data_IF_874879554783
#
_entry.id   IF_874879554783
#
_cell.length_a   1.000
_cell.length_b   1.000
_cell.length_c   1.000
_cell.angle_alpha   90.00
_cell.angle_beta   90.00
_cell.angle_gamma   90.00
#
_symmetry.space_group_name_H-M   'P 1'
#
loop_
_entity.id
_entity.type
_entity.pdbx_description
1 polymer ?
#
# COMPACT_ATOMS: atom_id res chain seq x y z
N UNK A 1 -53.33 -11.79 25.38
CA UNK A 1 -53.01 -12.01 26.84
C UNK A 1 -51.67 -12.26 26.32
N UNK A 2 -50.75 -11.42 26.73
CA UNK A 2 -49.31 -11.40 26.58
C UNK A 2 -48.24 -11.68 27.72
N UNK A 3 -47.37 -12.67 27.39
CA UNK A 3 -46.25 -12.08 28.51
C UNK A 3 -45.08 -11.77 27.33
N UNK A 4 -44.61 -10.64 27.60
CA UNK A 4 -43.81 -10.03 28.56
C UNK A 4 -42.48 -10.99 29.15
N UNK A 5 -41.13 -10.06 28.77
CA UNK A 5 -39.71 -10.12 29.10
C UNK A 5 -39.48 -11.19 28.94
N UNK A 6 -38.02 -11.74 28.27
CA UNK A 6 -36.96 -12.61 28.84
C UNK A 6 -36.29 -11.74 27.72
N UNK A 7 -34.98 -11.07 27.74
CA UNK A 7 -33.79 -10.60 27.14
C UNK A 7 -32.35 -11.35 27.95
N UNK A 8 -31.92 -12.52 27.37
CA UNK A 8 -30.35 -13.30 27.85
C UNK A 8 -29.66 -12.15 27.18
N UNK A 9 -28.28 -11.51 27.73
CA UNK A 9 -27.73 -10.63 27.48
C UNK A 9 -26.44 -11.53 26.56
N UNK A 10 -26.09 -10.29 25.22
CA UNK A 10 -24.62 -10.66 24.75
C UNK A 10 -23.82 -11.03 25.15
N UNK A 11 -22.66 -12.05 25.64
CA UNK A 11 -21.21 -11.98 26.21
C UNK A 11 -20.52 -11.51 25.16
N UNK A 12 -20.20 -10.13 25.44
CA UNK A 12 -18.95 -9.94 24.87
C UNK A 12 -17.38 -10.87 24.62
N UNK A 13 -17.21 -11.48 23.70
CA UNK A 13 -16.25 -12.39 23.55
C UNK A 13 -14.94 -11.57 23.21
N UNK A 14 -14.41 -11.01 24.04
CA UNK A 14 -12.97 -10.41 24.18
C UNK A 14 -12.37 -11.39 23.21
N UNK A 15 -12.29 -11.11 22.23
CA UNK A 15 -10.82 -12.20 21.33
C UNK A 15 -9.58 -11.61 21.49
N UNK A 16 -9.09 -11.77 21.84
CA UNK A 16 -7.61 -11.29 22.44
C UNK A 16 -6.71 -11.25 20.79
N UNK A 17 -5.85 -10.33 20.62
CA UNK A 17 -5.22 -10.52 19.64
C UNK A 17 -3.72 -11.15 19.82
N UNK A 18 -3.54 -12.31 19.57
CA UNK A 18 -2.34 -13.04 19.51
C UNK A 18 -1.05 -11.91 19.03
N UNK A 19 -0.15 -11.29 19.72
CA UNK A 19 0.67 -10.69 18.99
C UNK A 19 1.75 -12.02 19.06
N UNK A 20 2.30 -12.74 18.00
CA UNK A 20 3.43 -13.62 17.91
C UNK A 20 4.23 -13.37 17.38
N UNK A 21 5.23 -12.80 18.36
CA UNK A 21 6.95 -12.42 18.96
C UNK A 21 7.54 -13.40 17.62
N UNK A 22 8.18 -13.78 16.99
CA UNK A 22 8.89 -14.80 16.52
C UNK A 22 10.23 -13.92 16.17
N UNK A 23 11.14 -14.04 17.45
CA UNK A 23 12.33 -13.90 17.73
C UNK A 23 12.90 -14.86 17.86
N UNK A 24 14.53 -14.72 17.15
CA UNK A 24 15.05 -15.94 17.21
C UNK A 24 15.21 -17.32 16.15
N UNK A 25 16.06 -17.24 14.82
CA UNK A 25 17.20 -17.60 15.36
C UNK A 25 18.21 -16.70 13.58
N UNK A 26 19.38 -16.26 14.05
CA UNK A 26 20.55 -16.62 13.60
C UNK A 26 20.92 -16.66 11.88
N UNK A 27 20.94 -15.74 11.22
CA UNK A 27 21.79 -17.37 10.46
C UNK A 27 22.94 -17.06 10.17
N UNK A 28 22.52 -18.86 10.00
CA UNK A 28 24.29 -19.79 9.98
C UNK A 28 24.90 -19.53 8.99
N UNK A 29 25.82 -18.68 9.80
CA UNK A 29 27.04 -18.02 8.77
C UNK A 29 27.78 -19.61 8.27
N UNK A 30 27.76 -19.76 6.73
CA UNK A 30 28.11 -20.57 5.79
C UNK A 30 29.77 -20.09 5.63
N UNK A 31 30.70 -19.74 6.32
CA UNK A 31 31.70 -19.43 6.34
C UNK A 31 32.10 -20.40 5.11
N UNK A 32 32.26 -20.38 3.76
CA UNK A 32 32.73 -20.08 2.25
C UNK A 32 34.21 -20.03 2.70
N UNK A 33 34.88 -20.89 3.28
CA UNK A 33 36.78 -20.88 3.26
C UNK A 33 36.74 -21.36 1.83
N UNK A 34 37.05 -19.84 1.33
CA UNK A 34 37.89 -20.07 0.01
C UNK A 34 39.76 -19.73 0.49
N UNK A 35 40.13 -20.71 0.42
CA UNK A 35 41.83 -21.42 0.36
C UNK A 35 42.15 -21.50 -0.84
N UNK A 36 42.45 -20.38 -1.69
CA UNK A 36 42.58 -20.55 -3.10
C UNK A 36 44.07 -20.05 -2.63
N UNK A 37 45.18 -20.39 -2.36
CA UNK A 37 46.37 -20.29 -1.96
C UNK A 37 47.03 -19.75 -3.69
N UNK A 38 47.71 -18.83 -3.44
CA UNK A 38 48.46 -18.40 -4.89
C UNK A 38 47.69 -16.84 -6.23
N UNK A 39 48.09 -16.27 -5.90
CA UNK A 39 48.54 -14.89 -6.76
C UNK A 39 47.18 -13.45 -7.11
N UNK A 40 47.04 -13.25 -6.15
CA UNK A 40 46.33 -11.55 -6.33
C UNK A 40 47.61 -10.98 -7.30
N UNK A 41 47.18 -10.74 -8.69
CA UNK A 41 47.95 -9.61 -8.98
C UNK A 41 47.06 -8.55 -8.77
N UNK A 42 47.47 -7.64 -8.42
CA UNK A 42 46.64 -6.32 -7.97
C UNK A 42 45.56 -5.17 -9.13
N UNK A 43 44.77 -5.55 -8.29
CA UNK A 43 43.54 -5.03 -8.86
C UNK A 43 43.62 -2.97 -8.44
N UNK A 44 43.73 -2.31 -8.93
CA UNK A 44 43.86 -0.83 -8.75
C UNK A 44 42.62 0.00 -7.84
N UNK A 45 42.78 -0.41 -6.15
CA UNK A 45 41.66 0.50 -5.82
C UNK A 45 42.03 2.10 -6.30
N UNK A 46 40.86 2.35 -7.27
CA UNK A 46 40.47 4.03 -7.71
C UNK A 46 39.61 4.53 -6.46
N UNK A 47 40.04 6.10 -5.95
CA UNK A 47 39.23 6.37 -4.91
C UNK A 47 38.11 7.41 -5.54
N UNK A 48 36.66 6.37 -5.97
CA UNK A 48 35.84 7.23 -6.40
C UNK A 48 35.25 8.61 -5.29
N UNK A 49 34.88 9.44 -5.55
CA UNK A 49 34.99 10.90 -4.42
C UNK A 49 33.18 10.90 -4.29
N UNK A 50 33.03 10.49 -2.96
CA UNK A 50 31.27 10.93 -2.39
C UNK A 50 30.93 12.45 -2.92
N UNK A 51 30.70 12.46 -3.90
CA UNK A 51 29.69 13.58 -4.34
C UNK A 51 28.33 13.00 -4.90
N UNK A 52 27.69 12.43 -4.19
CA UNK A 52 26.45 12.63 -4.32
C UNK A 52 26.08 13.54 -4.98
N UNK A 53 25.59 14.58 -5.70
CA UNK A 53 25.19 15.69 -6.26
C UNK A 53 23.40 15.40 -5.87
N UNK A 54 22.86 16.04 -5.47
CA UNK A 54 21.48 15.74 -4.84
C UNK A 54 20.53 16.03 -6.31
N UNK A 55 20.34 15.46 -7.14
CA UNK A 55 19.70 15.87 -8.48
C UNK A 55 18.42 16.15 -8.07
N UNK A 56 17.88 17.19 -8.06
CA UNK A 56 16.64 17.82 -7.93
C UNK A 56 15.79 17.09 -9.21
N UNK A 57 14.99 15.62 -9.01
CA UNK A 57 14.10 15.74 -9.96
C UNK A 57 13.26 16.64 -9.89
N UNK A 58 13.22 17.07 -11.22
CA UNK A 58 12.29 18.32 -11.60
C UNK A 58 10.53 17.82 -10.54
N UNK A 59 10.05 18.55 -9.82
CA UNK A 59 9.14 18.29 -9.10
C UNK A 59 7.80 18.41 -9.81
N UNK A 60 6.70 17.07 -9.66
CA UNK A 60 5.51 16.79 -10.63
C UNK A 60 4.63 17.53 -10.69
N UNK A 61 5.14 18.88 -10.90
CA UNK A 61 4.61 19.92 -11.18
C UNK A 61 3.02 20.19 -12.64
N UNK A 62 3.17 18.62 -13.24
CA UNK A 62 2.27 18.28 -14.55
C UNK A 62 1.34 17.34 -14.20
N UNK A 63 1.05 16.93 -12.96
CA UNK A 63 0.23 15.88 -12.79
C UNK A 63 -1.32 16.16 -12.69
N UNK A 64 -1.86 17.42 -12.48
CA UNK A 64 -3.04 17.93 -12.82
C UNK A 64 -3.08 18.51 -13.80
N UNK A 65 -3.24 18.40 -15.05
CA UNK A 65 -3.96 19.69 -16.13
C UNK A 65 -5.26 19.76 -16.36
N UNK A 66 -5.62 20.69 -15.99
CA UNK A 66 -7.39 20.40 -16.07
C UNK A 66 -7.75 20.46 -17.16
N UNK A 67 -8.48 18.81 -17.97
CA UNK A 67 -8.97 19.19 -18.88
C UNK A 67 -10.26 18.29 -18.72
N UNK A 68 -11.54 19.53 -19.04
CA UNK A 68 -12.88 18.69 -18.83
C UNK A 68 -13.53 17.33 -19.69
N UNK A 69 -12.93 17.49 -20.68
CA UNK A 69 -13.31 15.94 -21.61
C UNK A 69 -12.87 14.94 -20.99
N UNK A 70 -11.24 15.02 -20.59
CA UNK A 70 -10.70 14.15 -20.19
C UNK A 70 -11.98 13.69 -18.51
N UNK A 71 -11.96 14.49 -17.55
CA UNK A 71 -12.11 14.65 -16.26
C UNK A 71 -13.87 13.45 -16.65
N UNK A 72 -14.51 14.01 -17.59
CA UNK A 72 -15.92 13.60 -17.42
C UNK A 72 -16.11 11.91 -18.19
N UNK A 73 -15.01 11.91 -19.29
CA UNK A 73 -14.75 10.70 -19.68
C UNK A 73 -14.27 9.63 -18.75
N UNK A 74 -13.18 10.04 -17.69
CA UNK A 74 -12.76 8.71 -17.14
C UNK A 74 -13.58 8.78 -15.69
N UNK A 75 -13.78 9.76 -15.18
CA UNK A 75 -14.66 10.02 -13.95
C UNK A 75 -16.26 10.15 -14.14
N UNK A 76 -16.62 10.29 -14.50
CA UNK A 76 -18.24 10.39 -15.19
C UNK A 76 -19.35 9.56 -14.84
N UNK A 77 -20.43 9.95 -14.46
CA UNK A 77 -21.61 9.02 -14.16
C UNK A 77 -21.79 7.70 -15.30
N UNK A 78 -21.35 8.06 -16.76
CA UNK A 78 -21.84 6.61 -17.49
C UNK A 78 -20.69 5.75 -17.70
N UNK A 79 -19.48 6.25 -17.05
CA UNK A 79 -18.13 5.57 -17.27
C UNK A 79 -17.85 4.92 -15.63
N UNK A 80 -18.80 4.96 -14.74
CA UNK A 80 -19.25 4.48 -13.39
C UNK A 80 -20.62 3.39 -13.99
N UNK A 81 -21.53 3.47 -14.62
CA UNK A 81 -22.25 2.79 -14.85
C UNK A 81 -22.15 1.66 -15.56
N UNK A 82 -21.54 1.73 -16.69
CA UNK A 82 -20.44 1.05 -17.67
C UNK A 82 -20.00 -0.69 -17.21
N UNK A 83 -19.67 -0.08 -15.89
CA UNK A 83 -18.71 -1.69 -15.32
C UNK A 83 -19.28 -1.96 -13.76
N UNK A 84 -19.41 -2.90 -13.62
CA UNK A 84 -19.82 -3.39 -12.22
C UNK A 84 -18.64 -2.77 -11.16
N UNK A 85 -17.51 -2.46 -10.73
CA UNK A 85 -16.54 -2.07 -9.85
C UNK A 85 -16.93 -1.08 -10.19
N UNK A 86 -17.89 0.19 -11.17
CA UNK A 86 -17.76 1.32 -11.59
C UNK A 86 -19.53 1.10 -10.39
N UNK A 87 -20.07 0.57 -10.82
CA UNK A 87 -21.59 0.39 -10.21
C UNK A 87 -21.66 0.86 -8.58
N UNK A 88 -20.75 -0.05 -8.08
CA UNK A 88 -20.33 -0.60 -6.57
C UNK A 88 -19.67 0.76 -6.26
N UNK A 89 -18.70 1.78 -6.60
CA UNK A 89 -18.63 3.46 -6.15
C UNK A 89 -19.98 3.81 -5.54
N UNK A 90 -20.71 3.94 -6.45
CA UNK A 90 -21.85 5.15 -6.51
C UNK A 90 -22.68 4.35 -4.81
N UNK A 91 -23.26 3.40 -4.50
CA UNK A 91 -23.70 3.24 -3.09
C UNK A 91 -22.69 3.80 -2.35
N UNK A 92 -21.83 3.41 -2.16
CA UNK A 92 -20.41 3.44 -1.73
C UNK A 92 -20.66 4.93 -0.97
N UNK A 93 -20.31 5.93 -2.00
CA UNK A 93 -20.36 7.32 -2.42
C UNK A 93 -21.76 7.70 -1.18
N UNK A 94 -23.42 7.44 -1.45
CA UNK A 94 -24.25 7.74 -1.05
C UNK A 94 -24.22 7.09 0.70
N UNK A 95 -24.02 5.69 0.63
CA UNK A 95 -23.97 5.81 1.77
C UNK A 95 -23.11 6.21 3.05
N UNK A 96 -21.79 7.14 2.15
CA UNK A 96 -20.92 8.24 3.08
C UNK A 96 -21.49 9.42 3.11
N UNK A 97 -22.96 9.76 2.22
CA UNK A 97 -23.34 11.09 1.82
C UNK A 97 -22.66 11.99 1.34
N UNK A 98 -21.95 11.79 0.55
CA UNK A 98 -21.24 12.53 -0.45
C UNK A 98 -22.11 13.31 -1.23
N UNK A 99 -21.77 15.21 -1.55
CA UNK A 99 -22.87 15.94 -2.07
C UNK A 99 -22.69 15.78 -3.83
N UNK A 100 -21.30 14.84 -4.47
CA UNK A 100 -21.80 14.45 -5.87
C UNK A 100 -21.19 12.91 -5.78
N UNK A 101 -22.00 12.46 -7.11
CA UNK A 101 -21.61 11.06 -6.44
C UNK A 101 -20.62 10.49 -7.64
N UNK A 102 -20.52 11.49 -8.65
CA UNK A 102 -19.17 11.30 -10.12
C UNK A 102 -19.37 12.50 -10.80
N UNK A 103 -18.08 12.62 -11.14
CA UNK A 103 -17.89 14.53 -11.53
C UNK A 103 -18.53 14.69 -12.84
#
# INVERSE_FOLDING_TARGET
ILPSAAHPSLPLAARTLSILSDASRQPLSTSLSFRSAGIFQSIPRHPLPCSIQQIHTNAHWNEYQPKKLKRKRTHGWIKRIRTPSGIEVIPRHMLKGKKSLSH
#
